data_IF_267033328814
#
_entry.id   IF_267033328814
#
_cell.length_a   1.000
_cell.length_b   1.000
_cell.length_c   1.000
_cell.angle_alpha   90.00
_cell.angle_beta   90.00
_cell.angle_gamma   90.00
#
_symmetry.space_group_name_H-M   'P 1'
#
loop_
_entity.id
_entity.type
_entity.pdbx_description
1 polymer ?
#
# COMPACT_ATOMS: atom_id res chain seq x y z
N UNK A 1 -33.38 38.18 -18.72
CA UNK A 1 -33.08 36.86 -19.73
C UNK A 1 -32.07 36.48 -18.92
N UNK A 2 -32.48 34.99 -18.13
CA UNK A 2 -31.69 34.29 -17.29
C UNK A 2 -30.89 33.39 -18.17
N UNK A 3 -29.58 33.61 -18.47
CA UNK A 3 -28.62 33.00 -19.31
C UNK A 3 -28.27 31.93 -18.43
N UNK A 4 -28.50 30.87 -18.65
CA UNK A 4 -28.60 29.61 -18.24
C UNK A 4 -26.99 28.96 -18.69
N UNK A 5 -25.87 29.63 -18.27
CA UNK A 5 -24.61 28.93 -18.53
C UNK A 5 -24.20 28.09 -17.98
N UNK A 6 -24.51 27.32 -18.10
CA UNK A 6 -23.59 25.50 -17.86
C UNK A 6 -22.95 24.98 -18.94
N UNK A 7 -21.97 24.88 -18.69
CA UNK A 7 -20.78 24.62 -19.76
C UNK A 7 -21.60 23.52 -19.81
N UNK A 8 -20.99 23.18 -21.15
CA UNK A 8 -20.92 21.51 -21.41
C UNK A 8 -20.08 20.90 -20.98
N UNK A 9 -20.44 19.77 -20.26
CA UNK A 9 -20.12 18.84 -19.63
C UNK A 9 -18.70 17.86 -20.42
N UNK A 10 -17.92 17.43 -20.29
CA UNK A 10 -17.19 17.25 -20.54
C UNK A 10 -17.30 15.56 -20.84
N UNK A 11 -16.66 14.77 -21.78
CA UNK A 11 -17.15 13.35 -22.11
C UNK A 11 -15.99 12.63 -21.04
N UNK A 12 -16.36 11.37 -20.76
CA UNK A 12 -14.86 10.81 -20.36
C UNK A 12 -14.04 10.28 -21.47
N UNK A 13 -14.76 10.59 -22.70
CA UNK A 13 -13.62 10.75 -23.60
C UNK A 13 -12.24 11.54 -23.80
N UNK A 14 -13.14 12.53 -24.12
CA UNK A 14 -12.32 14.11 -23.52
C UNK A 14 -11.45 14.09 -22.92
N UNK A 15 -11.97 13.56 -21.29
CA UNK A 15 -10.70 13.40 -20.18
C UNK A 15 -10.19 12.73 -20.29
N UNK A 16 -9.57 11.39 -20.55
CA UNK A 16 -8.87 10.78 -21.17
C UNK A 16 -7.52 11.39 -22.03
N UNK A 17 -8.09 11.37 -23.04
CA UNK A 17 -7.63 12.53 -24.45
C UNK A 17 -6.69 13.34 -23.57
N UNK A 18 -7.17 14.76 -22.69
CA UNK A 18 -6.95 15.21 -21.78
C UNK A 18 -5.75 14.81 -21.22
N UNK A 19 -6.15 13.93 -20.28
CA UNK A 19 -4.94 13.13 -19.42
C UNK A 19 -3.92 12.72 -20.19
N UNK A 20 -3.78 12.02 -20.98
CA UNK A 20 -3.22 11.16 -22.07
C UNK A 20 -2.03 12.54 -22.60
N UNK A 21 -2.61 13.03 -23.33
CA UNK A 21 -1.46 14.57 -23.73
C UNK A 21 -0.88 15.02 -22.76
N UNK A 22 -1.73 15.46 -21.27
CA UNK A 22 -0.65 16.24 -20.08
C UNK A 22 0.25 15.28 -19.24
N UNK A 23 -0.23 13.70 -19.62
CA UNK A 23 0.92 12.74 -19.44
C UNK A 23 2.27 13.04 -20.04
N UNK A 24 1.83 12.74 -21.48
CA UNK A 24 2.85 12.62 -22.67
C UNK A 24 3.97 14.06 -22.32
N UNK A 25 3.27 15.59 -22.12
CA UNK A 25 4.44 16.51 -21.93
C UNK A 25 4.95 16.37 -20.49
N UNK A 26 4.18 15.80 -19.19
CA UNK A 26 4.57 15.40 -18.03
C UNK A 26 6.09 14.42 -18.14
N UNK A 27 5.82 13.26 -18.64
CA UNK A 27 7.00 12.28 -19.44
C UNK A 27 8.34 12.59 -20.16
N UNK A 28 7.59 14.05 -20.91
CA UNK A 28 8.74 14.75 -21.38
C UNK A 28 9.73 15.53 -21.02
N UNK A 29 9.28 15.48 -19.70
CA UNK A 29 9.89 16.90 -18.23
C UNK A 29 10.82 16.09 -17.43
N UNK A 30 10.17 15.20 -16.91
CA UNK A 30 10.79 13.96 -16.36
C UNK A 30 10.20 13.02 -16.47
N UNK A 31 11.08 11.80 -16.77
CA UNK A 31 10.85 10.57 -17.03
C UNK A 31 10.56 9.44 -15.72
N UNK A 32 10.78 10.33 -14.66
CA UNK A 32 10.29 9.27 -13.02
C UNK A 32 8.55 9.76 -13.34
N UNK A 33 8.22 10.03 -13.62
CA UNK A 33 6.66 9.98 -13.80
C UNK A 33 5.99 8.79 -13.92
N UNK A 34 4.88 8.53 -12.55
CA UNK A 34 4.34 7.02 -12.42
C UNK A 34 3.13 7.21 -12.46
N UNK A 35 2.33 6.96 -13.63
CA UNK A 35 0.92 7.34 -13.39
C UNK A 35 0.37 6.15 -12.74
N UNK A 36 -0.87 6.30 -12.36
CA UNK A 36 -1.73 5.11 -12.01
C UNK A 36 -2.32 4.28 -12.72
N UNK A 37 -2.64 3.01 -13.22
CA UNK A 37 -3.08 2.43 -13.97
C UNK A 37 -3.99 1.54 -13.28
N UNK A 38 -5.24 1.79 -13.39
CA UNK A 38 -6.33 0.51 -12.76
C UNK A 38 -6.49 -0.43 -13.73
N UNK A 39 -6.48 -1.71 -13.87
CA UNK A 39 -6.70 -3.04 -14.22
C UNK A 39 -8.15 -3.56 -14.00
N UNK A 40 -9.04 -3.54 -14.32
CA UNK A 40 -10.37 -4.55 -15.02
C UNK A 40 -11.10 -3.19 -13.65
N UNK A 41 -12.13 -4.40 -13.21
CA UNK A 41 -13.36 -3.70 -12.50
C UNK A 41 -12.93 -3.07 -11.39
N UNK A 42 -12.36 -3.91 -10.23
CA UNK A 42 -12.01 -3.41 -8.99
C UNK A 42 -10.69 -2.63 -9.07
N UNK A 43 -11.00 -1.35 -7.71
CA UNK A 43 -9.66 -0.73 -7.61
C UNK A 43 -8.53 -0.66 -6.85
N UNK A 44 -8.39 -2.14 -6.26
CA UNK A 44 -7.79 -2.94 -5.86
C UNK A 44 -7.51 -4.51 -5.29
N UNK A 45 -6.85 -5.42 -5.45
CA UNK A 45 -6.40 -6.71 -5.89
C UNK A 45 -6.10 -7.56 -4.73
N UNK A 46 -5.33 -6.98 -3.74
CA UNK A 46 -4.63 -7.03 -2.59
C UNK A 46 -4.88 -7.11 -1.74
N UNK A 47 -4.94 -7.68 -0.24
CA UNK A 47 -5.27 -7.51 1.17
C UNK A 47 -4.97 -5.87 1.75
N UNK A 48 -3.75 -5.37 1.25
CA UNK A 48 -3.77 -4.60 1.61
C UNK A 48 -4.11 -2.91 0.91
N UNK A 49 -4.17 -3.42 -0.88
CA UNK A 49 -4.88 -2.41 -1.48
C UNK A 49 -6.45 -2.06 -0.93
N UNK A 50 -6.85 -3.65 -0.75
CA UNK A 50 -8.74 -3.39 -0.14
C UNK A 50 -8.87 -2.71 0.67
N UNK A 51 -7.84 -3.22 1.85
CA UNK A 51 -7.82 -2.79 3.38
C UNK A 51 -7.80 -1.31 3.32
N UNK A 52 -6.53 -0.83 2.80
CA UNK A 52 -6.57 0.55 2.60
C UNK A 52 -7.78 1.17 2.14
N UNK A 53 -8.71 0.78 0.75
CA UNK A 53 -9.49 1.35 0.23
C UNK A 53 -10.52 1.51 1.28
N UNK A 54 -11.08 0.08 1.89
CA UNK A 54 -11.97 -0.48 3.14
C UNK A 54 -11.96 0.99 4.07
N UNK A 55 -10.80 1.34 4.88
CA UNK A 55 -10.48 2.42 5.77
C UNK A 55 -10.36 3.31 5.42
N UNK A 56 -10.36 4.09 3.94
CA UNK A 56 -11.15 5.34 3.64
C UNK A 56 -12.49 5.63 3.57
N UNK A 57 -13.19 4.58 3.36
CA UNK A 57 -14.72 4.73 3.04
C UNK A 57 -15.55 4.65 3.85
N UNK A 58 -14.61 3.99 5.20
CA UNK A 58 -16.05 4.13 6.76
C UNK A 58 -15.33 5.57 7.50
N UNK A 59 -15.10 6.71 6.81
CA UNK A 59 -14.94 7.58 7.00
C UNK A 59 -16.31 8.35 6.56
N UNK A 60 -17.52 8.31 7.47
CA UNK A 60 -18.87 8.99 6.96
C UNK A 60 -18.91 10.29 5.92
N UNK A 61 -17.84 11.20 6.96
CA UNK A 61 -17.42 12.49 6.10
C UNK A 61 -16.84 12.25 4.76
N UNK A 62 -16.27 11.14 4.17
CA UNK A 62 -15.74 11.38 2.88
C UNK A 62 -17.12 10.58 1.68
N UNK A 63 -17.76 9.87 2.16
CA UNK A 63 -18.64 8.55 1.94
C UNK A 63 -19.45 9.73 0.04
N UNK A 64 -19.70 10.76 1.07
CA UNK A 64 -20.34 11.62 0.03
C UNK A 64 -20.08 12.34 -1.52
N UNK A 65 -18.56 12.36 -1.19
CA UNK A 65 -16.95 13.07 -2.26
C UNK A 65 -16.17 11.77 -3.01
N UNK A 66 -16.47 10.86 -2.73
CA UNK A 66 -15.36 9.77 -2.94
C UNK A 66 -15.93 9.07 -4.34
N UNK A 67 -17.55 9.13 -4.56
CA UNK A 67 -17.51 8.27 -6.29
C UNK A 67 -16.51 9.37 -7.12
N UNK A 68 -16.87 10.35 -6.92
CA UNK A 68 -16.26 11.05 -8.12
C UNK A 68 -14.71 10.86 -8.48
N UNK A 69 -13.81 10.52 -7.03
CA UNK A 69 -12.76 9.91 -7.30
C UNK A 69 -12.51 8.76 -7.59
N UNK A 70 -13.14 7.76 -7.07
CA UNK A 70 -13.09 6.44 -8.46
C UNK A 70 -13.11 6.39 -9.64
N UNK A 71 -14.33 7.30 -9.79
CA UNK A 71 -14.28 7.52 -11.48
C UNK A 71 -13.11 8.25 -11.80
N UNK A 72 -12.45 9.07 -11.48
CA UNK A 72 -11.18 9.65 -11.94
C UNK A 72 -10.22 8.88 -11.91
N UNK A 73 -9.40 7.62 -10.88
CA UNK A 73 -8.42 7.19 -10.79
C UNK A 73 -8.99 5.71 -11.68
N UNK A 74 -10.22 5.68 -12.09
CA UNK A 74 -10.24 4.24 -13.32
C UNK A 74 -9.89 5.02 -14.26
N UNK A 75 -10.24 5.91 -14.74
CA UNK A 75 -9.94 6.66 -15.93
C UNK A 75 -8.56 7.31 -16.31
N UNK A 76 -7.79 7.00 -15.28
CA UNK A 76 -6.50 7.11 -15.62
C UNK A 76 -5.90 8.59 -15.23
N UNK A 77 -7.04 9.68 -14.18
CA UNK A 77 -6.67 10.89 -14.54
C UNK A 77 -5.49 10.97 -13.26
N UNK A 78 -4.94 10.20 -12.52
CA UNK A 78 -4.09 10.47 -11.37
C UNK A 78 -2.52 10.03 -12.33
N UNK A 79 -1.81 10.98 -12.84
CA UNK A 79 -0.91 10.93 -14.12
C UNK A 79 0.55 11.06 -13.37
N UNK A 80 0.81 11.21 -12.01
CA UNK A 80 1.87 10.96 -11.32
C UNK A 80 1.33 10.83 -10.00
N UNK A 81 1.99 9.26 -8.91
CA UNK A 81 1.83 9.65 -7.55
C UNK A 81 3.21 9.14 -7.34
N UNK A 82 3.58 9.69 -6.09
CA UNK A 82 5.12 9.08 -5.24
C UNK A 82 4.27 9.35 -4.05
N UNK A 83 4.78 8.27 -3.08
CA UNK A 83 4.68 7.89 -1.96
C UNK A 83 6.15 8.32 -1.17
N UNK A 84 6.20 8.73 -0.13
CA UNK A 84 7.02 9.21 0.95
C UNK A 84 7.14 8.97 2.13
N UNK A 85 7.97 9.03 2.97
CA UNK A 85 7.72 8.79 4.40
C UNK A 85 6.59 9.91 4.88
N UNK A 86 5.89 9.30 4.91
CA UNK A 86 4.57 9.95 5.59
C UNK A 86 4.11 11.39 4.55
N UNK A 87 4.21 11.27 3.63
CA UNK A 87 3.65 12.02 2.99
C UNK A 87 3.18 11.11 0.94
N UNK A 88 2.26 11.77 0.91
CA UNK A 88 1.94 11.33 -0.75
C UNK A 88 1.23 12.24 -1.56
N UNK A 89 2.60 12.42 -2.78
CA UNK A 89 2.65 13.91 -3.60
C UNK A 89 1.55 13.08 -4.46
N UNK A 90 0.41 13.38 -5.92
CA UNK A 90 -0.02 13.42 -6.65
C UNK A 90 -0.34 14.81 -7.74
N UNK A 91 -0.07 13.96 -8.81
CA UNK A 91 -0.78 14.68 -9.71
C UNK A 91 -2.09 14.30 -10.76
N UNK A 92 -2.57 15.41 -10.27
CA UNK A 92 -4.42 14.94 -11.20
C UNK A 92 -4.63 15.77 -11.96
N UNK A 93 -5.28 15.01 -13.45
CA UNK A 93 -5.64 15.53 -14.13
C UNK A 93 -7.39 16.41 -13.88
N UNK A 94 -8.05 16.93 -14.25
CA UNK A 94 -9.43 17.66 -14.09
C UNK A 94 -9.69 18.74 -15.42
N UNK A 95 -10.14 19.51 -14.92
CA UNK A 95 -10.60 20.69 -15.52
C UNK A 95 -10.24 22.06 -16.28
N UNK A 96 -9.35 21.95 -15.62
CA UNK A 96 -7.85 23.12 -15.88
C UNK A 96 -7.16 22.44 -17.34
N UNK A 97 -6.27 22.95 -17.69
CA UNK A 97 -5.11 22.80 -18.85
C UNK A 97 -3.96 22.18 -17.99
N UNK A 98 -3.74 22.66 -16.99
CA UNK A 98 -2.87 22.02 -16.13
C UNK A 98 -3.21 21.27 -15.05
N UNK A 99 -2.71 20.17 -14.69
CA UNK A 99 -2.86 18.85 -13.93
C UNK A 99 -2.74 19.78 -12.47
N UNK A 100 -3.58 19.54 -11.39
CA UNK A 100 -3.76 20.03 -10.12
C UNK A 100 -2.73 18.92 -9.23
N UNK A 101 -1.74 19.83 -8.13
CA UNK A 101 -1.45 19.39 -7.41
C UNK A 101 -1.65 19.00 -5.94
N UNK A 102 -1.94 17.43 -5.38
CA UNK A 102 -2.53 17.10 -4.36
C UNK A 102 -1.41 16.80 -3.71
N UNK A 103 -1.19 17.13 -1.94
CA UNK A 103 -0.77 16.71 -0.89
C UNK A 103 -1.31 15.93 -0.34
N UNK A 104 -1.27 14.68 0.31
CA UNK A 104 -1.74 14.21 1.86
C UNK A 104 -0.48 13.70 2.53
N UNK A 105 -0.47 14.27 3.87
CA UNK A 105 0.30 14.10 4.98
C UNK A 105 -0.66 13.05 5.94
N UNK A 106 0.36 11.94 6.07
CA UNK A 106 -0.09 11.09 7.41
C UNK A 106 1.03 11.14 8.26
N UNK A 107 0.49 11.48 9.63
CA UNK A 107 1.39 11.37 10.53
C UNK A 107 1.73 10.33 11.20
N UNK A 108 3.40 10.14 11.54
CA UNK A 108 3.81 8.94 11.85
C UNK A 108 3.12 8.14 12.85
N UNK A 109 3.24 6.64 12.83
CA UNK A 109 2.10 5.40 14.12
C UNK A 109 3.05 5.82 15.37
N UNK A 110 2.51 6.13 16.23
CA UNK A 110 2.99 6.55 18.21
C UNK A 110 3.64 5.56 18.30
N UNK A 111 4.68 5.60 18.91
CA UNK A 111 5.69 4.69 19.46
C UNK A 111 4.58 3.71 20.49
N UNK A 112 3.87 3.74 21.11
CA UNK A 112 3.23 2.78 22.07
C UNK A 112 2.07 2.09 20.81
N UNK A 113 1.49 2.81 19.89
CA UNK A 113 0.72 1.84 19.52
C UNK A 113 1.90 0.86 18.64
N UNK A 114 2.95 1.27 17.97
CA UNK A 114 4.01 0.68 17.29
C UNK A 114 4.23 -0.50 18.14
N UNK A 115 4.70 -0.61 19.36
CA UNK A 115 4.47 -1.51 20.88
C UNK A 115 3.73 -2.68 20.83
N UNK A 116 2.69 -2.31 21.20
CA UNK A 116 1.22 -2.89 21.15
C UNK A 116 1.02 -3.46 20.08
N UNK A 117 1.73 -3.31 18.53
CA UNK A 117 1.10 -3.88 17.40
C UNK A 117 2.53 -4.87 17.63
N UNK A 118 3.38 -4.63 17.30
CA UNK A 118 4.51 -5.65 17.29
C UNK A 118 4.46 -6.49 18.01
N UNK A 119 4.09 -6.51 19.80
CA UNK A 119 3.82 -7.34 20.54
C UNK A 119 2.56 -8.39 20.22
N UNK A 120 1.54 -7.81 19.91
CA UNK A 120 0.61 -8.75 19.11
C UNK A 120 0.62 -9.54 17.84
N UNK A 121 2.15 -9.00 16.86
CA UNK A 121 2.48 -9.75 16.32
C UNK A 121 3.40 -11.25 16.29
N UNK A 122 3.40 -11.41 17.09
CA UNK A 122 4.68 -12.11 18.50
C UNK A 122 4.46 -13.63 18.13
N UNK A 123 4.66 -14.01 17.20
CA UNK A 123 4.73 -15.89 16.70
C UNK A 123 3.87 -16.11 15.39
N UNK A 124 2.98 -14.93 15.42
CA UNK A 124 2.30 -14.99 14.44
C UNK A 124 2.47 -14.76 13.19
N UNK A 125 2.96 -14.01 12.53
CA UNK A 125 3.89 -14.24 11.35
C UNK A 125 5.09 -15.04 11.38
N UNK A 126 5.10 -15.26 10.44
CA UNK A 126 6.12 -16.51 9.79
C UNK A 126 7.13 -16.20 8.64
N UNK A 127 6.42 -15.74 7.54
CA UNK A 127 7.69 -14.27 7.06
C UNK A 127 7.34 -13.00 6.60
N UNK A 128 8.24 -12.27 6.08
CA UNK A 128 8.14 -11.04 5.20
C UNK A 128 7.02 -11.24 4.02
N UNK A 129 7.10 -11.88 3.81
CA UNK A 129 6.56 -12.43 2.09
C UNK A 129 5.24 -12.47 2.44
N UNK A 130 5.05 -13.65 3.15
CA UNK A 130 3.55 -13.90 3.53
C UNK A 130 2.86 -12.22 4.11
N UNK A 131 3.67 -11.80 4.95
CA UNK A 131 3.19 -9.92 5.37
C UNK A 131 2.78 -9.21 4.09
N UNK A 132 3.62 -9.40 3.38
CA UNK A 132 3.33 -8.41 2.03
C UNK A 132 2.30 -8.81 1.48
N UNK A 133 2.16 -10.40 0.84
CA UNK A 133 0.93 -10.68 -0.08
C UNK A 133 -0.16 -10.70 0.81
N UNK A 134 -0.22 -10.22 2.53
CA UNK A 134 -1.50 -9.84 2.92
C UNK A 134 -1.68 -11.32 3.51
N UNK A 135 -1.06 -11.98 3.57
CA UNK A 135 -1.54 -13.89 4.38
C UNK A 135 -1.15 -14.03 5.40
N UNK A 136 -2.41 -13.56 6.46
CA UNK A 136 -2.08 -14.11 7.97
C UNK A 136 -2.98 -13.83 8.62
N UNK A 137 -3.51 -14.26 9.93
CA UNK A 137 -5.06 -14.60 10.51
C UNK A 137 -5.79 -13.77 10.33
N UNK A 138 -6.91 -13.83 10.42
CA UNK A 138 -7.92 -12.83 10.28
C UNK A 138 -7.99 -11.72 11.53
N UNK A 139 -7.32 -12.26 12.22
CA UNK A 139 -7.55 -11.53 13.68
C UNK A 139 -6.05 -10.40 13.87
N UNK A 140 -5.17 -10.52 13.21
CA UNK A 140 -3.94 -9.96 12.52
C UNK A 140 -4.79 -8.97 11.84
N UNK A 141 -5.65 -8.77 10.24
CA UNK A 141 -5.57 -7.88 9.72
C UNK A 141 -7.00 -7.06 10.39
N UNK A 142 -7.87 -7.64 11.77
CA UNK A 142 -8.46 -6.73 12.59
C UNK A 142 -7.87 -5.49 13.62
N UNK A 143 -6.18 -6.16 14.01
CA UNK A 143 -5.98 -5.70 14.65
C UNK A 143 -4.88 -4.51 13.65
N UNK A 144 -4.78 -4.64 12.60
CA UNK A 144 -3.58 -3.47 11.65
C UNK A 144 -4.65 -2.88 11.36
N UNK A 145 -6.04 -2.96 11.08
CA UNK A 145 -7.19 -2.14 10.50
C UNK A 145 -8.00 -1.17 12.01
N UNK A 146 -7.80 -2.00 13.21
CA UNK A 146 -8.37 -1.42 14.45
C UNK A 146 -8.36 0.21 14.70
N UNK A 147 -9.79 0.90 14.89
CA UNK A 147 -9.71 2.76 14.34
C UNK A 147 -8.92 3.24 15.71
N UNK A 148 -7.98 4.09 15.03
CA UNK A 148 -6.77 4.86 16.39
C UNK A 148 -5.72 4.00 16.52
N UNK A 149 -5.49 2.67 16.93
CA UNK A 149 -4.92 1.90 17.97
C UNK A 149 -4.11 1.06 16.64
N UNK A 150 -4.49 0.68 15.53
CA UNK A 150 -4.03 0.14 14.25
C UNK A 150 -2.65 0.63 13.49
N UNK A 151 -2.34 0.11 12.53
CA UNK A 151 -1.41 0.77 11.28
C UNK A 151 -2.23 1.57 10.77
N UNK A 152 -3.40 1.30 10.44
CA UNK A 152 -4.38 2.10 9.23
C UNK A 152 -4.57 3.93 9.84
N UNK A 153 -3.98 4.50 9.36
CA UNK A 153 -4.57 5.72 10.20
C UNK A 153 -5.64 6.20 9.83
N UNK A 154 -6.27 7.01 11.13
CA UNK A 154 -7.68 7.40 11.60
C UNK A 154 -7.50 8.84 10.27
N UNK A 155 -9.07 9.36 10.68
CA UNK A 155 -9.38 10.91 9.80
C UNK A 155 -8.43 11.60 10.74
N UNK A 156 -8.39 11.81 11.63
CA UNK A 156 -7.62 12.69 12.30
C UNK A 156 -6.21 13.20 12.02
N UNK A 157 -5.42 11.64 11.65
CA UNK A 157 -3.74 11.85 11.02
C UNK A 157 -3.60 12.33 9.98
N UNK A 158 -4.79 12.55 8.98
CA UNK A 158 -4.44 12.54 7.36
C UNK A 158 -5.02 13.98 7.49
N UNK A 159 -4.32 14.85 6.75
CA UNK A 159 -4.37 15.99 6.58
C UNK A 159 -4.02 16.65 4.40
N UNK A 160 -4.78 17.17 4.42
CA UNK A 160 -4.97 17.27 2.83
C UNK A 160 -4.85 18.83 1.96
N UNK A 161 -3.84 18.63 1.35
CA UNK A 161 -3.95 19.66 0.02
C UNK A 161 -4.05 19.44 -1.00
N UNK A 162 -4.90 20.44 -1.84
CA UNK A 162 -5.14 20.32 -3.65
C UNK A 162 -5.43 22.20 -4.14
N UNK A 163 -4.29 21.78 -5.05
CA UNK A 163 -4.48 23.12 -5.85
C UNK A 163 -5.88 23.65 -6.82
N UNK A 164 -6.95 23.00 -6.39
CA UNK A 164 -8.22 23.18 -7.11
C UNK A 164 -9.10 24.18 -6.49
N UNK A 165 -9.84 24.74 -7.05
CA UNK A 165 -10.72 25.88 -6.36
C UNK A 165 -11.66 25.45 -5.59
N UNK A 166 -11.98 23.80 -5.56
CA UNK A 166 -12.68 23.40 -4.38
C UNK A 166 -12.20 23.40 -3.36
N UNK A 167 -13.36 24.38 -2.59
CA UNK A 167 -12.95 25.08 -0.79
C UNK A 167 -13.39 23.54 0.38
N UNK A 168 -14.00 22.46 -0.12
CA UNK A 168 -14.00 21.46 0.18
C UNK A 168 -12.65 20.93 0.68
N UNK A 169 -11.94 20.41 2.06
CA UNK A 169 -11.12 19.71 2.44
C UNK A 169 -10.60 18.19 1.87
N UNK A 170 -11.68 17.57 1.49
CA UNK A 170 -11.94 16.19 0.46
C UNK A 170 -11.93 16.17 -0.83
N UNK A 171 -11.48 17.37 -1.80
CA UNK A 171 -11.79 16.84 -3.22
C UNK A 171 -11.92 15.74 -3.86
N UNK A 172 -12.68 15.90 -4.85
CA UNK A 172 -12.25 14.34 -5.82
C UNK A 172 -10.87 14.24 -6.27
N UNK A 173 -10.38 15.04 -6.53
CA UNK A 173 -8.62 15.11 -6.71
C UNK A 173 -8.05 14.31 -5.54
N UNK A 174 -8.19 14.81 -3.93
CA UNK A 174 -7.44 14.28 -3.25
C UNK A 174 -8.01 13.02 -2.91
N UNK A 175 -9.31 12.13 -3.21
CA UNK A 175 -10.28 10.91 -2.86
C UNK A 175 -9.37 9.98 -4.39
N UNK A 176 -9.13 10.77 -5.57
CA UNK A 176 -8.78 10.07 -6.88
C UNK A 176 -6.80 9.61 -5.77
N UNK A 177 -6.13 10.38 -5.42
CA UNK A 177 -5.09 10.38 -4.95
C UNK A 177 -5.08 8.92 -4.03
N UNK A 178 -5.61 9.22 -3.01
CA UNK A 178 -5.90 8.31 -1.71
C UNK A 178 -6.64 6.51 -2.22
N UNK A 179 -7.19 6.73 -3.60
CA UNK A 179 -7.27 5.41 -3.88
C UNK A 179 -6.09 5.49 -4.97
N UNK A 180 -5.99 5.68 -5.61
CA UNK A 180 -4.39 5.75 -6.32
C UNK A 180 -3.10 4.70 -5.21
N UNK A 181 -3.36 5.15 -3.99
CA UNK A 181 -2.74 4.80 -3.38
C UNK A 181 -2.85 3.61 -3.13
N UNK A 182 -3.78 3.08 -3.19
CA UNK A 182 -4.71 1.55 -3.09
C UNK A 182 -3.55 0.93 -3.94
N UNK A 183 -3.93 1.37 -5.19
CA UNK A 183 -3.26 0.58 -6.08
C UNK A 183 -2.43 0.57 -6.38
N UNK A 184 -1.17 1.33 -5.77
CA UNK A 184 0.47 1.09 -5.32
C UNK A 184 0.99 0.04 -4.23
N UNK A 185 -0.21 0.26 -3.14
CA UNK A 185 -0.11 -1.06 -2.54
C UNK A 185 -0.41 -2.15 -3.39
N UNK A 186 -1.20 -2.53 -4.23
CA UNK A 186 -1.37 -3.63 -4.71
C UNK A 186 -0.17 -4.18 -5.32
N UNK A 187 1.11 -3.29 -6.12
CA UNK A 187 2.07 -3.27 -6.67
C UNK A 187 3.29 -3.44 -5.69
N UNK A 188 3.44 -2.73 -4.80
CA UNK A 188 4.54 -3.06 -3.41
C UNK A 188 3.58 -2.18 -2.40
N UNK A 189 3.44 -3.42 -1.10
CA UNK A 189 3.15 -3.25 -0.13
C UNK A 189 3.78 -2.88 1.10
N UNK A 190 5.00 -2.13 0.45
CA UNK A 190 6.26 -2.01 1.41
C UNK A 190 5.93 -0.49 2.00
N UNK A 191 5.58 0.55 1.00
CA UNK A 191 5.10 1.88 0.38
C UNK A 191 4.14 1.76 1.62
N UNK A 192 3.73 1.33 2.32
CA UNK A 192 2.19 1.65 3.04
C UNK A 192 3.36 1.92 4.56
N UNK A 193 3.94 0.99 4.81
CA UNK A 193 4.98 1.03 6.14
C UNK A 193 6.37 2.22 5.80
N UNK A 194 6.41 2.69 5.04
CA UNK A 194 7.11 4.00 4.43
C UNK A 194 6.21 4.97 4.55
N UNK A 195 5.25 4.53 4.19
CA UNK A 195 3.96 6.70 4.80
C UNK A 195 4.10 6.48 6.10
N UNK A 196 3.56 5.40 6.91
CA UNK A 196 3.66 5.22 8.47
C UNK A 196 4.81 5.58 9.03
N UNK A 197 5.84 5.84 7.97
CA UNK A 197 7.56 5.83 8.83
C UNK A 197 7.80 4.66 9.81
N UNK A 198 7.75 3.80 9.25
CA UNK A 198 7.76 2.31 10.31
C UNK A 198 9.01 2.00 9.02
N UNK A 199 9.71 0.93 9.47
CA UNK A 199 10.93 -0.10 9.41
C UNK A 199 10.40 -1.55 9.45
N UNK A 200 9.99 -2.32 8.10
CA UNK A 200 9.45 -3.35 8.51
C UNK A 200 10.46 -4.42 8.95
N UNK A 201 11.25 -4.07 8.42
CA UNK A 201 12.52 -5.06 9.56
C UNK A 201 12.66 -5.24 10.67
N UNK A 202 12.20 -4.39 11.51
CA UNK A 202 11.79 -4.42 12.98
C UNK A 202 10.55 -5.05 13.47
N UNK A 203 9.66 -5.10 12.40
CA UNK A 203 8.81 -6.22 12.98
C UNK A 203 8.23 -7.55 12.53
N UNK A 204 9.26 -7.90 11.63
CA UNK A 204 9.97 -8.87 11.71
C UNK A 204 11.04 -9.90 12.54
N UNK A 205 11.38 -8.52 13.00
CA UNK A 205 12.52 -9.46 13.82
C UNK A 205 11.93 -9.49 15.02
N UNK A 206 10.64 -8.59 15.58
CA UNK A 206 9.80 -9.20 17.00
C UNK A 206 9.29 -10.12 16.76
N UNK A 207 8.98 -10.46 15.66
CA UNK A 207 7.61 -11.03 15.66
C UNK A 207 8.73 -13.11 15.56
N UNK A 208 9.68 -12.55 14.80
CA UNK A 208 10.55 -14.03 14.82
C UNK A 208 11.36 -14.25 15.82
N UNK A 209 12.52 -13.08 16.76
CA UNK A 209 13.31 -13.44 17.53
C UNK A 209 13.08 -14.14 18.69
N UNK A 210 11.62 -13.54 19.58
CA UNK A 210 10.94 -14.24 20.58
C UNK A 210 11.04 -15.70 19.99
N UNK A 211 10.35 -16.23 19.11
CA UNK A 211 10.19 -17.64 18.69
C UNK A 211 11.96 -18.17 19.28
N UNK A 212 13.09 -17.57 18.67
CA UNK A 212 13.89 -18.21 18.77
C UNK A 212 14.41 -18.23 20.44
N UNK A 213 14.40 -17.24 20.86
CA UNK A 213 14.17 -16.84 22.38
C UNK A 213 13.90 -18.13 23.56
N UNK A 214 12.47 -18.25 23.09
CA UNK A 214 11.51 -18.89 23.60
C UNK A 214 11.81 -20.60 23.34
N UNK A 215 12.30 -21.01 22.07
CA UNK A 215 12.76 -22.28 22.04
C UNK A 215 14.43 -22.51 22.41
N UNK A 216 15.59 -21.49 22.37
CA UNK A 216 16.49 -21.20 23.48
C UNK A 216 16.27 -21.24 24.80
N UNK A 217 15.50 -20.96 25.39
CA UNK A 217 15.01 -21.06 26.99
C UNK A 217 14.46 -22.17 27.60
N UNK A 218 14.11 -22.92 26.15
CA UNK A 218 13.28 -24.25 25.92
C UNK A 218 14.26 -25.33 26.11
N UNK A 219 15.29 -25.28 25.40
CA UNK A 219 16.17 -26.39 25.05
C UNK A 219 17.14 -26.06 26.47
N UNK A 220 17.36 -25.16 26.93
CA UNK A 220 17.99 -25.09 28.25
C UNK A 220 17.75 -25.74 29.84
N UNK A 221 15.87 -25.96 29.49
CA UNK A 221 15.65 -26.50 30.27
C UNK A 221 15.70 -28.09 30.46
N UNK A 222 16.78 -28.83 31.25
CA UNK A 222 16.52 -29.98 30.31
C UNK A 222 15.43 -31.11 31.14
N UNK A 223 14.51 -31.53 29.81
CA UNK A 223 13.69 -32.28 30.31
C UNK A 223 14.14 -33.75 30.97
N UNK A 224 13.57 -34.47 31.47
CA UNK A 224 13.90 -35.41 32.70
C UNK A 224 14.16 -36.71 32.11
N UNK A 225 14.18 -36.60 30.02
CA UNK A 225 13.97 -37.77 29.48
C UNK A 225 15.41 -37.20 28.83
N UNK A 226 16.58 -36.34 29.33
CA UNK A 226 17.32 -36.38 28.59
C UNK A 226 18.99 -37.46 28.93
N UNK A 227 19.12 -38.38 27.92
CA UNK A 227 20.42 -39.26 28.55
C UNK A 227 21.78 -38.30 28.65
N UNK A 228 22.35 -38.51 29.66
CA UNK A 228 23.73 -38.14 29.92
C UNK A 228 24.60 -38.59 28.73
N UNK A 229 25.82 -37.99 28.55
CA UNK A 229 26.62 -37.89 27.47
C UNK A 229 27.54 -39.51 27.05
N UNK A 230 27.74 -40.22 28.63
CA UNK A 230 28.05 -41.57 28.72
C UNK A 230 27.25 -42.43 28.34
N UNK A 231 25.97 -42.14 28.05
CA UNK A 231 24.76 -43.31 27.60
C UNK A 231 24.86 -42.85 25.51
N UNK A 232 25.16 -41.89 25.32
CA UNK A 232 25.10 -41.34 23.63
C UNK A 232 25.90 -42.25 23.50
N UNK A 233 27.55 -42.63 23.33
CA UNK A 233 28.22 -43.47 23.25
C UNK A 233 27.89 -44.44 22.64
N UNK A 234 27.32 -45.31 24.16
CA UNK A 234 26.41 -46.48 24.22
C UNK A 234 25.33 -47.09 23.03
N UNK A 235 24.46 -46.17 22.67
CA UNK A 235 23.41 -46.52 21.33
C UNK A 235 23.93 -45.98 20.34
N UNK A 236 24.88 -45.12 19.62
CA UNK A 236 24.90 -44.88 18.37
C UNK A 236 26.28 -44.90 17.43
N UNK A 237 27.10 -46.10 18.49
CA UNK A 237 28.79 -46.55 17.73
C UNK A 237 29.08 -45.40 17.39
N UNK A 238 29.08 -43.86 17.54
CA UNK A 238 29.84 -42.90 16.53
C UNK A 238 30.65 -42.35 18.02
N UNK A 239 32.12 -42.37 18.08
CA UNK A 239 32.78 -41.73 18.95
C UNK A 239 32.77 -40.24 18.72
N UNK A 240 32.14 -39.41 19.43
CA UNK A 240 31.62 -37.54 19.54
C UNK A 240 33.78 -37.41 20.55
N UNK A 241 34.44 -37.51 19.66
CA UNK A 241 35.37 -37.15 20.39
C UNK A 241 35.90 -34.97 20.63
N UNK A 242 35.67 -34.98 22.40
CA UNK A 242 35.25 -33.57 22.58
C UNK A 242 36.89 -33.81 23.98
N UNK A 243 38.14 -33.68 22.92
CA UNK A 243 39.50 -33.18 23.73
C UNK A 243 39.09 -31.56 24.52
N UNK A 244 39.83 -32.04 25.92
CA UNK A 244 39.35 -31.20 26.61
C UNK A 244 41.11 -29.82 26.72
N UNK A 245 39.86 -28.91 26.95
CA UNK A 245 40.87 -27.32 26.40
C UNK A 245 41.71 -27.16 27.84
N UNK A 246 42.77 -27.03 27.79
CA UNK A 246 43.95 -26.88 28.85
C UNK A 246 44.92 -25.85 28.28
N UNK A 247 43.73 -24.46 29.11
CA UNK A 247 44.52 -23.09 29.10
C UNK A 247 44.94 -22.65 30.44
N UNK A 248 45.40 -22.90 31.21
CA UNK A 248 45.78 -21.95 32.49
C UNK A 248 47.65 -21.23 32.57
N UNK A 249 47.54 -19.97 31.86
CA UNK A 249 48.51 -19.01 32.49
C UNK A 249 49.92 -19.31 31.96
N UNK A 250 50.47 -17.77 31.45
CA UNK A 250 51.87 -17.60 31.80
C UNK A 250 52.36 -16.48 30.34
N UNK A 251 52.05 -14.78 30.37
CA UNK A 251 53.35 -14.17 30.00
C UNK A 251 54.57 -14.49 30.26
N UNK A 252 55.53 -14.36 28.91
CA UNK A 252 56.14 -12.72 28.87
C UNK A 252 56.36 -11.89 27.58
N UNK A 253 56.17 -10.89 27.60
CA UNK A 253 56.92 -9.99 26.37
C UNK A 253 58.00 -10.07 25.65
N UNK A 254 58.34 -10.09 24.80
CA UNK A 254 59.34 -9.14 23.68
C UNK A 254 58.91 -9.32 22.32
N UNK A 255 59.18 -7.97 21.41
CA UNK A 255 59.82 -8.16 20.13
C UNK A 255 58.96 -7.71 19.03
N UNK A 256 59.12 -6.46 18.61
CA UNK A 256 58.17 -5.77 17.67
C UNK A 256 59.47 -5.85 16.36
N UNK A 257 58.36 -6.46 15.26
CA UNK A 257 59.26 -5.78 14.10
C UNK A 257 57.87 -6.06 13.13
N UNK A 258 57.86 -5.55 11.87
CA UNK A 258 57.55 -4.73 10.78
C UNK A 258 56.95 -5.57 9.31
N UNK A 259 55.55 -5.40 9.55
CA UNK A 259 55.39 -5.43 8.01
C UNK A 259 55.98 -5.28 6.64
N UNK A 260 56.36 -5.72 5.97
CA UNK A 260 56.65 -5.10 4.63
C UNK A 260 55.40 -5.66 3.87
N UNK A 261 54.93 -3.98 2.71
CA UNK A 261 53.33 -3.96 2.19
C UNK A 261 53.62 -5.26 0.67
N UNK A 262 52.30 -5.77 0.47
CA UNK A 262 52.07 -6.35 -0.64
C UNK A 262 52.25 -5.50 -2.06
N UNK A 263 53.19 -6.73 -2.53
CA UNK A 263 53.37 -6.45 -4.65
C UNK A 263 52.27 -6.72 -4.85
N UNK A 264 51.99 -5.66 -6.20
CA UNK A 264 50.63 -6.35 -7.19
C UNK A 264 51.30 -6.99 -8.29
N UNK A 265 50.40 -8.02 -8.96
CA UNK A 265 50.55 -8.79 -9.83
C UNK A 265 49.48 -9.65 -9.79
N UNK A 266 48.28 -10.16 -11.04
CA UNK A 266 48.31 -9.14 -12.05
C UNK A 266 47.01 -9.88 -12.72
N UNK A 267 46.19 -9.22 -13.09
CA UNK A 267 44.83 -9.59 -14.10
C UNK A 267 44.89 -10.67 -14.63
N UNK A 268 44.08 -11.95 -14.67
CA UNK A 268 43.85 -12.94 -15.59
C UNK A 268 42.26 -12.59 -16.47
N UNK A 269 42.64 -12.60 -17.98
CA UNK A 269 41.62 -12.03 -18.95
C UNK A 269 40.60 -13.24 -18.82
N UNK A 270 38.95 -12.71 -19.00
CA UNK A 270 37.63 -13.29 -19.57
C UNK A 270 37.73 -13.85 -20.82
N UNK A 271 37.23 -15.31 -21.14
CA UNK A 271 37.17 -15.02 -22.63
C UNK A 271 35.60 -14.82 -22.72
N UNK A 272 35.86 -14.47 -24.34
CA UNK A 272 34.29 -13.61 -24.58
C UNK A 272 33.67 -15.07 -25.61
N UNK A 273 32.03 -15.00 -25.34
CA UNK A 273 31.29 -15.35 -26.26
C UNK A 273 30.52 -14.47 -27.30
N UNK A 274 30.52 -15.24 -28.38
CA UNK A 274 29.69 -14.69 -29.27
C UNK A 274 28.18 -14.36 -29.94
N UNK A 275 28.49 -13.65 -30.68
CA UNK A 275 26.90 -12.70 -31.16
C UNK A 275 26.13 -13.48 -31.90
N UNK A 276 24.76 -13.79 -31.32
CA UNK A 276 24.28 -14.63 -32.70
C UNK A 276 22.95 -13.92 -33.01
N UNK A 277 22.50 -12.93 -34.16
CA UNK A 277 21.60 -13.38 -35.09
C UNK A 277 20.10 -12.55 -34.78
N UNK A 278 20.08 -11.27 -35.16
CA UNK A 278 18.62 -10.35 -35.56
C UNK A 278 18.29 -11.47 -36.55
N UNK A 279 16.52 -12.17 -36.20
CA UNK A 279 15.67 -12.53 -36.69
C UNK A 279 14.52 -11.30 -37.50
N UNK A 280 14.38 -11.66 -38.39
CA UNK A 280 13.84 -10.46 -39.67
C UNK A 280 11.85 -10.65 -39.17
N UNK A 281 11.38 -9.49 -39.03
CA UNK A 281 10.68 -8.73 -39.16
C UNK A 281 9.29 -9.75 -39.75
N UNK A 282 7.98 -10.45 -39.39
CA UNK A 282 7.15 -10.85 -40.21
C UNK A 282 5.73 -9.41 -40.43
N UNK A 283 5.32 -9.41 -41.56
CA UNK A 283 4.39 -8.06 -41.31
C UNK A 283 2.73 -8.67 -40.77
N UNK A 284 2.09 -8.00 -40.05
CA UNK A 284 0.32 -7.94 -39.78
C UNK A 284 -0.34 -7.87 -40.69
N UNK A 285 -1.04 -8.98 -40.91
CA UNK A 285 -1.95 -9.23 -41.57
C UNK A 285 -2.87 -7.89 -41.62
N UNK A 286 -3.67 -7.03 -43.02
CA UNK A 286 -4.60 -6.32 -42.81
C UNK A 286 -6.15 -6.89 -42.23
N UNK A 287 -6.64 -6.13 -41.53
CA UNK A 287 -8.00 -6.51 -40.54
C UNK A 287 -9.42 -5.77 -41.26
N UNK A 288 -9.78 -6.07 -42.15
CA UNK A 288 -10.79 -5.37 -43.05
C UNK A 288 -12.28 -5.30 -41.84
N UNK A 289 -12.43 -4.01 -41.33
CA UNK A 289 -13.63 -3.95 -40.20
C UNK A 289 -15.18 -3.15 -41.56
N UNK A 290 -15.53 -4.35 -41.57
CA UNK A 290 -16.46 -3.88 -42.14
C UNK A 290 -17.71 -2.57 -40.87
N UNK A 291 -18.47 -1.93 -41.27
CA UNK A 291 -19.38 -0.99 -40.79
C UNK A 291 -20.32 -1.78 -39.74
N UNK A 292 -20.43 -1.73 -38.60
CA UNK A 292 -21.56 -2.45 -37.55
C UNK A 292 -22.45 -1.02 -37.53
N UNK A 293 -24.10 -1.70 -38.70
CA UNK A 293 -25.34 -0.69 -38.75
C UNK A 293 -25.95 -0.27 -37.08
N UNK A 294 -26.21 0.53 -36.45
CA UNK A 294 -26.87 1.32 -34.74
C UNK A 294 -27.73 0.48 -34.89
N UNK A 295 -28.86 0.07 -33.77
CA UNK A 295 -29.40 -0.39 -33.67
C UNK A 295 -30.40 0.67 -32.83
N UNK A 296 -31.75 0.49 -33.04
CA UNK A 296 -32.75 1.82 -33.08
C UNK A 296 -33.11 2.19 -31.37
N UNK A 297 -33.21 3.70 -31.08
CA UNK A 297 -33.18 3.90 -29.86
C UNK A 297 -34.24 3.37 -29.06
N UNK A 298 -34.26 3.40 -28.23
CA UNK A 298 -35.14 2.94 -26.85
C UNK A 298 -36.10 3.96 -26.31
N UNK A 299 -37.44 3.89 -26.45
CA UNK A 299 -38.42 4.76 -26.21
C UNK A 299 -38.65 5.16 -24.62
N UNK A 300 -38.59 6.46 -24.53
CA UNK A 300 -38.77 7.57 -23.00
C UNK A 300 -39.59 6.85 -21.94
N UNK A 301 -39.39 6.32 -21.29
CA UNK A 301 -40.44 6.00 -19.79
C UNK A 301 -40.72 7.69 -19.22
N UNK A 302 -41.99 7.19 -19.18
CA UNK A 302 -42.86 8.44 -18.38
C UNK A 302 -42.86 8.36 -16.91
N UNK A 303 -42.48 9.50 -15.87
CA UNK A 303 -42.36 9.33 -14.58
C UNK A 303 -43.56 9.23 -14.00
N UNK A 304 -43.94 8.78 -12.84
CA UNK A 304 -44.52 8.01 -11.86
C UNK A 304 -44.86 9.37 -11.03
N UNK A 305 -45.85 9.68 -10.57
CA UNK A 305 -46.15 10.74 -9.80
C UNK A 305 -46.50 10.59 -7.73
N UNK A 306 -45.61 11.36 -7.37
CA UNK A 306 -45.25 11.25 -6.02
C UNK A 306 -46.31 11.44 -4.89
N UNK A 307 -46.56 11.37 -4.14
CA UNK A 307 -48.39 11.61 -3.54
C UNK A 307 -47.78 12.59 -2.37
N UNK A 308 -48.96 13.61 -1.97
CA UNK A 308 -48.57 14.59 -0.81
C UNK A 308 -48.31 14.58 0.35
N UNK A 309 -47.65 15.05 1.42
CA UNK A 309 -47.45 14.97 2.51
C UNK A 309 -48.78 15.44 2.84
N UNK A 310 -49.42 14.29 4.19
CA UNK A 310 -50.19 14.72 4.94
C UNK A 310 -50.16 15.47 6.36
N UNK A 311 -50.83 16.56 6.21
CA UNK A 311 -51.17 18.16 7.37
C UNK A 311 -51.21 17.28 8.82
N UNK A 312 -50.38 17.62 9.58
CA UNK A 312 -50.26 17.45 11.01
C UNK A 312 -51.26 18.11 11.72
N UNK A 313 -52.30 17.52 12.50
CA UNK A 313 -53.74 17.60 13.08
C UNK A 313 -52.85 18.06 14.46
N UNK A 314 -52.99 19.75 14.66
CA UNK A 314 -52.99 19.80 15.90
C UNK A 314 -54.41 19.89 16.98
N UNK A 315 -53.32 19.81 17.99
CA UNK A 315 -54.12 19.16 19.50
C UNK A 315 -54.52 20.12 20.05
N UNK A 316 -56.52 19.55 20.47
CA UNK A 316 -56.89 20.49 21.11
C UNK A 316 -56.48 21.04 22.10
N UNK A 317 -56.61 22.18 23.47
CA UNK A 317 -55.83 22.38 24.87
C UNK A 317 -57.04 21.71 25.57
N UNK A 318 -56.87 21.27 26.70
CA UNK A 318 -57.93 21.26 27.84
C UNK A 318 -58.15 22.04 28.37
N UNK A 319 -59.64 22.19 28.69
CA UNK A 319 -60.78 23.12 29.50
C UNK A 319 -59.86 23.13 30.90
N UNK A 320 -60.54 24.56 31.33
CA UNK A 320 -60.28 24.55 32.84
C UNK A 320 -61.73 25.05 33.82
N UNK A 321 -61.64 24.48 34.85
CA UNK A 321 -62.08 24.86 36.09
C UNK A 321 -63.41 24.91 36.14
N UNK A 322 -64.19 24.04 36.64
CA UNK A 322 -64.82 24.25 38.73
C UNK A 322 -65.32 22.87 39.02
N UNK A 323 -65.46 23.27 40.35
CA UNK A 323 -66.04 22.48 41.56
C UNK A 323 -65.53 20.85 41.83
#
# INVERSE_FOLDING_TARGET
MFYNWYPRRETVTEKKAKAAVALAKLKKKDPSIAPVIIQGRKLARTWWGEAWISNLERYADYVNRIDRGRSYVRNGMVLDLKVAPGQVDALVQGSSSKPYSVKIQIKPLSSNNWKSITSACEGRIESLQELMEGKFPKTMGELFTALGTGLFPAPKEITFECSCPDWASMCKHVAAALYGVGARLDDDPTLFFVLRNIKVEELISHAIGQKTETWLGKSDKKSRRSLKEEDLSGLFGIDVDTGPDERGKGLPEAGRKAMPAPAAAAATPVPATPAAARRRGRPPKKIVIEPVVPAPAAVAATPVPVAPAAARRRGRPPKKILD
#
